data_IF_222941730911
#
_entry.id   IF_222941730911
#
_cell.length_a   1.000
_cell.length_b   1.000
_cell.length_c   1.000
_cell.angle_alpha   90.00
_cell.angle_beta   90.00
_cell.angle_gamma   90.00
#
_symmetry.space_group_name_H-M   'P 1'
#
loop_
_entity.id
_entity.type
_entity.pdbx_description
1 polymer ?
#
# COMPACT_ATOMS: atom_id res chain seq x y z
N UNK A 1 7.94 23.96 -56.26
CA UNK A 1 7.00 25.08 -55.87
C UNK A 1 5.75 24.97 -57.01
N UNK A 2 4.84 24.55 -56.06
CA UNK A 2 3.44 24.73 -56.30
C UNK A 2 2.57 25.11 -55.44
N UNK A 3 2.05 26.42 -55.11
CA UNK A 3 1.21 26.83 -53.95
C UNK A 3 -0.11 26.71 -54.39
N UNK A 4 -0.99 25.54 -54.00
CA UNK A 4 -2.42 25.50 -53.96
C UNK A 4 -2.59 24.81 -53.28
N UNK A 5 -3.15 24.47 -51.93
CA UNK A 5 -4.18 24.18 -50.78
C UNK A 5 -4.42 24.80 -49.91
N UNK A 6 -5.35 25.34 -49.49
CA UNK A 6 -4.98 26.08 -48.17
C UNK A 6 -7.48 26.47 -48.57
N UNK A 7 -7.78 25.44 -48.34
CA UNK A 7 -9.03 25.37 -47.44
C UNK A 7 -9.55 24.58 -47.00
N UNK A 8 -9.62 24.26 -45.33
CA UNK A 8 -11.15 23.41 -45.19
C UNK A 8 -11.26 23.27 -44.08
N UNK A 9 -11.88 23.94 -43.42
CA UNK A 9 -13.31 24.00 -42.51
C UNK A 9 -12.87 24.11 -40.61
N UNK A 10 -13.14 24.93 -40.66
CA UNK A 10 -13.08 25.16 -38.79
C UNK A 10 -14.77 24.90 -38.74
N UNK A 11 -15.21 23.50 -37.94
CA UNK A 11 -16.29 23.72 -37.44
C UNK A 11 -16.31 24.59 -36.68
N UNK A 12 -18.10 25.13 -36.34
CA UNK A 12 -18.84 26.14 -35.34
C UNK A 12 -18.71 25.08 -34.09
N UNK A 13 -18.25 26.05 -32.77
CA UNK A 13 -18.09 26.03 -31.83
C UNK A 13 -19.55 25.93 -31.27
N UNK A 14 -19.88 25.06 -30.06
CA UNK A 14 -21.49 24.79 -29.61
C UNK A 14 -21.50 26.12 -28.63
N UNK A 15 -23.02 26.72 -28.72
CA UNK A 15 -23.18 27.71 -28.14
C UNK A 15 -23.85 27.57 -26.37
N UNK A 16 -23.40 28.19 -25.47
CA UNK A 16 -23.27 28.22 -23.99
C UNK A 16 -25.05 27.78 -23.26
N UNK A 17 -25.04 27.25 -22.52
CA UNK A 17 -26.78 26.84 -22.17
C UNK A 17 -26.89 27.94 -21.42
N UNK A 18 -28.00 28.83 -21.69
CA UNK A 18 -28.65 29.85 -21.08
C UNK A 18 -28.90 29.29 -19.69
N UNK A 19 -29.28 30.93 -19.03
CA UNK A 19 -29.42 30.92 -16.96
C UNK A 19 -30.52 30.25 -17.32
N UNK A 20 -30.07 29.46 -15.69
CA UNK A 20 -32.04 29.28 -15.33
C UNK A 20 -32.43 30.20 -14.65
N UNK A 21 -33.54 30.94 -14.91
CA UNK A 21 -34.52 31.51 -14.26
C UNK A 21 -35.50 30.88 -13.15
N UNK A 22 -34.90 31.01 -11.87
CA UNK A 22 -35.42 30.85 -10.90
C UNK A 22 -36.46 32.09 -9.73
N UNK A 23 -37.55 32.72 -10.35
CA UNK A 23 -37.91 33.70 -10.03
C UNK A 23 -39.31 33.01 -8.97
N UNK A 24 -39.35 32.93 -7.83
CA UNK A 24 -40.97 32.83 -7.11
C UNK A 24 -41.06 33.13 -5.49
N UNK A 25 -41.36 33.93 -5.27
CA UNK A 25 -41.06 34.59 -3.41
C UNK A 25 -42.57 34.78 -2.93
N UNK A 26 -42.70 34.59 -1.45
CA UNK A 26 -43.13 34.00 -0.81
C UNK A 26 -43.93 34.35 -0.41
N UNK A 27 -45.34 33.65 0.57
CA UNK A 27 -46.28 33.54 1.60
C UNK A 27 -46.65 32.31 1.80
N UNK A 28 -47.06 32.01 3.02
CA UNK A 28 -47.39 32.70 4.45
C UNK A 28 -47.83 31.52 5.63
N UNK A 29 -47.23 32.25 7.33
CA UNK A 29 -48.10 31.60 7.87
C UNK A 29 -48.56 30.45 8.37
N UNK A 30 -48.30 29.63 9.05
CA UNK A 30 -49.04 29.73 11.08
C UNK A 30 -48.01 28.83 11.90
N UNK A 31 -48.35 29.28 12.68
CA UNK A 31 -48.03 28.38 14.48
C UNK A 31 -47.95 27.06 14.61
N UNK A 32 -47.08 26.61 15.37
CA UNK A 32 -47.87 26.14 16.93
C UNK A 32 -46.10 25.29 17.62
N UNK A 33 -45.47 25.45 18.86
CA UNK A 33 -45.66 25.27 19.46
C UNK A 33 -45.13 23.77 19.99
N UNK A 34 -44.17 23.72 20.20
CA UNK A 34 -43.53 23.50 21.40
C UNK A 34 -42.49 22.70 22.23
N UNK A 35 -41.74 23.46 23.36
CA UNK A 35 -40.21 22.86 23.91
C UNK A 35 -40.34 21.68 24.80
N UNK A 36 -39.45 21.43 24.42
CA UNK A 36 -39.22 20.16 25.79
C UNK A 36 -37.64 20.02 25.75
N UNK A 37 -37.23 20.23 26.81
CA UNK A 37 -35.43 20.69 27.59
C UNK A 37 -35.21 18.85 27.22
N UNK A 38 -33.72 19.01 26.96
CA UNK A 38 -33.14 17.44 27.61
C UNK A 38 -32.69 17.64 29.01
N UNK A 39 -33.15 16.60 30.07
CA UNK A 39 -32.95 16.50 31.29
C UNK A 39 -31.89 15.26 31.58
N UNK A 40 -30.42 15.83 32.27
CA UNK A 40 -29.55 15.28 32.48
C UNK A 40 -29.77 14.45 33.73
N UNK A 41 -29.74 13.31 34.24
CA UNK A 41 -29.47 12.33 35.81
C UNK A 41 -27.83 12.63 35.82
N UNK A 42 -27.87 13.61 37.17
CA UNK A 42 -26.67 13.41 38.09
C UNK A 42 -27.29 12.37 39.57
N UNK A 43 -26.21 11.87 39.90
CA UNK A 43 -26.13 11.49 40.97
C UNK A 43 -25.87 10.25 41.00
N UNK A 44 -25.17 9.16 41.81
CA UNK A 44 -24.56 9.28 43.13
C UNK A 44 -23.97 7.79 43.32
N UNK A 45 -23.22 6.97 44.31
CA UNK A 45 -22.57 7.49 45.18
C UNK A 45 -22.01 6.19 46.16
N UNK A 46 -20.34 6.08 46.28
CA UNK A 46 -20.01 5.59 48.01
C UNK A 46 -20.04 3.80 47.65
N UNK A 47 -18.92 3.34 47.77
CA UNK A 47 -17.91 3.23 48.76
C UNK A 47 -16.78 2.26 48.31
N UNK A 48 -15.72 2.09 49.51
CA UNK A 48 -14.57 1.29 48.95
C UNK A 48 -14.48 0.07 49.64
N UNK A 49 -13.14 -1.07 49.74
CA UNK A 49 -12.77 -1.95 50.13
C UNK A 49 -11.73 -2.48 49.03
N UNK A 50 -10.80 -2.24 49.43
CA UNK A 50 -9.45 -3.28 49.86
C UNK A 50 -9.25 -4.64 49.71
N UNK A 51 -8.18 -5.05 48.76
CA UNK A 51 -6.75 -6.24 49.39
C UNK A 51 -5.99 -6.26 48.89
N UNK A 52 -5.17 -5.54 49.87
CA UNK A 52 -3.87 -6.09 49.93
C UNK A 52 -3.25 -7.14 49.34
N UNK A 53 -1.89 -7.18 48.42
CA UNK A 53 -1.72 -8.78 48.56
C UNK A 53 -0.32 -8.21 47.84
N UNK A 54 0.90 -7.70 49.17
CA UNK A 54 2.40 -8.26 49.77
C UNK A 54 2.51 -9.39 49.57
N UNK A 55 3.45 -10.03 48.69
CA UNK A 55 3.69 -11.46 48.72
C UNK A 55 5.26 -11.56 48.71
N UNK A 56 5.97 -11.55 49.96
CA UNK A 56 7.48 -11.37 49.91
C UNK A 56 8.23 -12.14 48.83
N UNK A 57 9.42 -11.80 49.13
CA UNK A 57 10.77 -12.53 48.84
C UNK A 57 10.79 -14.10 49.03
N UNK A 58 11.91 -14.10 47.79
CA UNK A 58 12.71 -15.38 47.83
C UNK A 58 13.76 -15.30 46.77
N UNK A 59 15.13 -14.66 47.82
CA UNK A 59 16.32 -14.86 47.39
C UNK A 59 17.05 -15.55 46.11
N UNK A 60 17.92 -14.86 46.02
CA UNK A 60 19.51 -16.23 45.67
C UNK A 60 19.06 -17.07 44.03
N UNK A 61 19.78 -16.03 43.13
CA UNK A 61 21.62 -16.44 43.00
C UNK A 61 22.18 -16.17 42.11
N UNK A 62 23.39 -15.25 41.93
CA UNK A 62 24.69 -15.31 40.75
C UNK A 62 24.34 -16.69 40.18
N UNK A 63 24.28 -16.59 38.80
CA UNK A 63 25.49 -17.78 37.95
C UNK A 63 25.96 -16.88 36.87
N UNK A 64 26.90 -16.43 37.19
CA UNK A 64 28.10 -15.72 36.32
C UNK A 64 28.54 -16.25 35.10
N UNK A 65 28.82 -16.33 33.62
CA UNK A 65 28.55 -16.90 32.68
C UNK A 65 30.01 -18.14 32.36
N UNK A 66 29.09 -19.64 31.97
CA UNK A 66 30.23 -20.30 32.08
C UNK A 66 30.94 -19.99 30.66
N UNK A 67 32.74 -20.18 30.87
CA UNK A 67 33.37 -20.08 30.23
C UNK A 67 33.06 -21.38 28.61
N UNK A 68 32.50 -20.96 27.74
CA UNK A 68 32.72 -22.13 26.57
C UNK A 68 33.61 -21.83 26.36
N UNK A 69 34.76 -23.41 26.32
CA UNK A 69 35.58 -23.26 26.00
C UNK A 69 36.15 -23.44 23.89
N UNK A 70 36.96 -22.64 23.37
CA UNK A 70 37.10 -23.05 21.89
C UNK A 70 37.01 -24.05 21.42
N UNK A 71 36.23 -25.32 20.62
CA UNK A 71 36.31 -25.76 20.16
C UNK A 71 37.50 -26.47 19.18
N UNK A 72 38.24 -27.45 19.40
CA UNK A 72 39.89 -27.74 19.07
C UNK A 72 39.93 -27.04 17.52
N UNK A 73 40.85 -26.96 16.88
CA UNK A 73 41.36 -26.27 15.23
C UNK A 73 40.84 -27.59 15.09
N UNK A 74 40.45 -28.25 13.96
CA UNK A 74 40.45 -29.22 12.86
C UNK A 74 41.58 -29.29 12.03
N UNK A 75 42.39 -29.79 11.56
CA UNK A 75 43.76 -29.74 10.91
C UNK A 75 42.98 -29.63 9.61
N UNK A 76 43.69 -28.79 8.64
CA UNK A 76 43.22 -28.18 7.45
C UNK A 76 43.23 -29.16 6.39
N UNK A 77 42.13 -29.39 5.90
CA UNK A 77 41.50 -30.91 5.01
C UNK A 77 41.81 -30.26 3.96
N UNK A 78 42.93 -30.95 3.02
CA UNK A 78 42.85 -30.10 1.61
C UNK A 78 41.94 -30.07 0.35
N UNK A 79 41.82 -28.71 -0.24
CA UNK A 79 40.86 -28.29 -1.00
C UNK A 79 41.19 -29.15 -2.42
N UNK A 80 39.67 -29.66 -2.09
CA UNK A 80 38.94 -30.64 -3.65
C UNK A 80 39.36 -29.67 -4.62
N UNK A 81 40.12 -30.05 -5.46
CA UNK A 81 40.02 -29.37 -6.96
C UNK A 81 38.63 -29.26 -7.67
N UNK A 82 38.08 -28.35 -7.96
CA UNK A 82 37.33 -27.45 -8.54
C UNK A 82 36.66 -28.44 -9.91
N UNK A 83 36.40 -29.71 -10.22
CA UNK A 83 35.60 -29.84 -11.34
C UNK A 83 34.46 -29.07 -11.93
N UNK A 84 34.94 -28.17 -12.75
CA UNK A 84 34.19 -27.34 -13.43
C UNK A 84 33.32 -27.54 -14.43
N UNK A 85 31.86 -28.20 -13.70
CA UNK A 85 31.22 -29.09 -14.45
C UNK A 85 30.19 -28.26 -15.23
N UNK A 86 30.07 -27.35 -16.04
CA UNK A 86 29.42 -26.65 -16.91
C UNK A 86 27.82 -26.98 -17.09
N UNK A 87 27.06 -26.71 -15.96
CA UNK A 87 25.77 -26.88 -16.20
C UNK A 87 25.01 -26.75 -17.71
N UNK A 88 24.28 -27.92 -18.22
CA UNK A 88 23.60 -27.47 -19.30
C UNK A 88 23.14 -26.65 -19.46
N UNK A 89 23.43 -25.69 -20.53
CA UNK A 89 22.18 -24.09 -21.10
C UNK A 89 20.93 -24.60 -20.80
N UNK A 90 20.39 -24.20 -19.70
CA UNK A 90 18.96 -23.70 -19.38
C UNK A 90 18.36 -23.50 -20.74
N UNK A 91 17.53 -25.00 -21.21
CA UNK A 91 16.64 -24.60 -22.16
C UNK A 91 16.15 -22.89 -22.05
N UNK A 92 15.84 -22.01 -23.16
CA UNK A 92 14.90 -21.02 -23.38
C UNK A 92 14.00 -21.73 -23.46
N UNK A 93 13.11 -21.76 -22.61
CA UNK A 93 11.62 -21.78 -22.58
C UNK A 93 10.70 -20.72 -23.63
N UNK A 94 10.10 -20.67 -24.56
CA UNK A 94 9.69 -19.89 -25.53
C UNK A 94 8.80 -18.99 -24.65
N UNK A 95 9.04 -17.53 -25.00
CA UNK A 95 8.69 -16.68 -24.42
C UNK A 95 6.42 -17.10 -23.68
N UNK A 96 6.35 -16.40 -23.14
CA UNK A 96 4.69 -16.92 -22.67
C UNK A 96 4.35 -15.24 -23.46
N UNK A 97 3.27 -15.46 -24.00
CA UNK A 97 2.52 -14.25 -24.87
C UNK A 97 2.25 -13.28 -23.24
N UNK A 98 2.75 -11.99 -23.74
CA UNK A 98 2.53 -11.11 -22.47
C UNK A 98 0.98 -11.00 -22.55
N UNK A 99 0.99 -10.73 -20.70
CA UNK A 99 -0.55 -10.90 -20.30
C UNK A 99 -1.11 -9.48 -20.96
N UNK A 100 -2.50 -9.16 -21.32
CA UNK A 100 -3.08 -8.25 -21.70
C UNK A 100 -3.34 -7.16 -20.59
N UNK A 101 -3.72 -6.06 -21.11
CA UNK A 101 -3.65 -5.20 -19.86
C UNK A 101 -5.10 -5.49 -19.57
N UNK A 102 -5.90 -5.29 -18.30
CA UNK A 102 -7.26 -5.36 -18.17
C UNK A 102 -7.83 -4.14 -18.39
N UNK A 103 -8.95 -4.55 -19.10
CA UNK A 103 -9.95 -3.43 -19.79
C UNK A 103 -10.86 -2.43 -18.70
N UNK A 104 -11.31 -3.52 -17.59
CA UNK A 104 -12.21 -3.15 -16.28
C UNK A 104 -11.30 -3.34 -15.06
N UNK A 105 -11.41 -2.65 -14.37
CA UNK A 105 -10.63 -1.97 -12.78
C UNK A 105 -11.64 -2.29 -11.75
N UNK A 106 -11.21 -3.72 -10.90
CA UNK A 106 -11.78 -3.27 -9.44
C UNK A 106 -11.99 -2.42 -8.78
N UNK A 107 -13.03 -2.05 -8.08
CA UNK A 107 -12.98 -0.67 -6.95
C UNK A 107 -11.81 -1.03 -6.23
N UNK A 108 -11.20 -0.23 -5.90
CA UNK A 108 -10.46 -0.37 -4.41
C UNK A 108 -8.65 -1.35 -4.69
N UNK A 109 -8.93 -2.05 -5.75
CA UNK A 109 -8.19 -2.67 -6.42
C UNK A 109 -7.29 -2.17 -7.40
N UNK A 110 -7.25 -0.57 -7.90
CA UNK A 110 -6.51 -0.27 -9.10
C UNK A 110 -5.57 0.50 -8.24
N UNK A 111 -3.50 0.55 -8.71
CA UNK A 111 -3.29 1.74 -8.46
C UNK A 111 -2.76 2.33 -9.79
N UNK A 112 -2.23 3.29 -10.00
CA UNK A 112 -2.13 4.05 -10.94
C UNK A 112 -0.79 4.99 -10.29
N UNK A 113 0.28 5.04 -11.15
CA UNK A 113 1.50 5.69 -11.17
C UNK A 113 1.27 7.16 -12.19
N UNK A 114 1.57 8.25 -11.83
CA UNK A 114 1.51 9.64 -13.40
C UNK A 114 2.76 10.16 -12.25
N UNK A 115 2.72 10.66 -11.12
CA UNK A 115 4.38 11.52 -11.33
C UNK A 115 4.55 10.92 -10.04
N UNK A 116 5.41 11.25 -8.98
CA UNK A 116 5.97 11.28 -7.32
C UNK A 116 5.04 11.88 -6.95
N UNK A 117 3.98 12.58 -7.10
CA UNK A 117 3.20 13.44 -6.04
C UNK A 117 1.74 12.51 -6.36
N UNK A 118 1.92 12.21 -7.44
CA UNK A 118 0.53 11.43 -8.13
C UNK A 118 0.66 10.14 -8.01
N UNK A 119 0.20 9.54 -7.43
CA UNK A 119 0.26 8.21 -7.41
C UNK A 119 -0.50 7.05 -6.58
N UNK A 120 -0.49 5.63 -6.57
CA UNK A 120 -1.52 4.82 -5.42
C UNK A 120 -0.60 3.84 -4.78
N UNK A 121 -0.85 3.34 -3.87
CA UNK A 121 -0.53 2.23 -3.38
C UNK A 121 -0.99 1.57 -2.32
N UNK A 122 -0.94 0.22 -2.66
CA UNK A 122 -1.99 -0.77 -1.65
C UNK A 122 -1.46 -0.34 -0.21
N UNK A 123 -2.54 -0.78 0.68
CA UNK A 123 -2.50 -0.76 2.43
C UNK A 123 -3.78 -1.70 2.72
N UNK A 124 -3.32 -1.81 4.16
CA UNK A 124 -4.65 -2.69 4.88
C UNK A 124 -5.71 -1.68 4.77
N UNK A 125 -7.10 -2.33 4.62
CA UNK A 125 -8.47 -1.79 4.24
C UNK A 125 -8.85 -0.89 5.49
N UNK A 126 -8.00 -0.83 7.03
CA UNK A 126 -8.24 -0.40 7.58
C UNK A 126 -6.87 0.03 8.58
N UNK A 127 -6.77 1.24 9.21
CA UNK A 127 -5.19 1.82 9.79
C UNK A 127 -4.91 0.33 10.65
N UNK A 128 -3.78 0.04 10.71
CA UNK A 128 -2.50 -1.15 11.45
C UNK A 128 -3.94 -2.49 11.16
N UNK A 129 -4.74 -2.57 9.85
CA UNK A 129 -5.64 -3.92 9.85
C UNK A 129 -6.33 -4.36 11.37
N UNK A 130 -7.21 -3.13 11.70
CA UNK A 130 -7.54 -3.54 12.79
C UNK A 130 -8.67 -4.24 12.48
N UNK A 131 -9.85 -4.07 11.20
CA UNK A 131 -10.74 -4.68 10.91
C UNK A 131 -10.47 -6.26 10.54
N UNK A 132 -9.76 -6.76 10.62
CA UNK A 132 -8.99 -7.63 10.01
C UNK A 132 -8.41 -8.49 11.75
N UNK A 133 -8.27 -7.87 12.64
CA UNK A 133 -7.72 -8.15 13.61
C UNK A 133 -8.24 -7.94 15.02
N UNK A 134 -9.08 -7.97 15.44
CA UNK A 134 -10.37 -7.86 16.12
C UNK A 134 -10.36 -6.53 16.67
N UNK A 135 -9.77 -5.88 16.10
CA UNK A 135 -9.90 -4.52 16.53
C UNK A 135 -8.59 -3.38 16.97
N UNK A 136 -7.45 -4.61 16.80
CA UNK A 136 -6.32 -3.99 17.70
C UNK A 136 -5.34 -3.88 16.50
N UNK A 137 -4.25 -3.22 16.45
CA UNK A 137 -3.06 -3.21 15.30
C UNK A 137 -2.49 -4.56 15.42
N UNK A 138 -2.91 -4.71 14.00
CA UNK A 138 -1.77 -6.32 13.82
C UNK A 138 -0.22 -5.48 13.47
N UNK A 139 0.60 -6.77 14.48
CA UNK A 139 1.71 -6.77 14.41
C UNK A 139 2.08 -6.74 12.50
N UNK A 140 1.65 -7.58 12.12
CA UNK A 140 1.63 -8.09 10.77
C UNK A 140 0.91 -7.78 9.66
N UNK A 141 0.12 -6.35 9.69
CA UNK A 141 -0.81 -5.65 9.24
C UNK A 141 -0.34 -5.61 7.80
N UNK A 142 0.65 -6.02 7.09
CA UNK A 142 1.12 -5.53 5.45
C UNK A 142 0.87 -6.73 5.10
N UNK A 143 1.36 -8.36 5.69
CA UNK A 143 1.45 -9.17 5.04
C UNK A 143 0.03 -10.52 5.47
N UNK A 144 -0.96 -9.65 6.32
CA UNK A 144 -1.91 -10.26 7.02
C UNK A 144 -2.70 -9.80 6.11
N UNK A 145 -2.85 -8.68 5.30
CA UNK A 145 -3.60 -7.98 4.36
C UNK A 145 -3.78 -8.42 3.14
N UNK A 146 -3.03 -8.69 2.77
CA UNK A 146 -2.53 -9.27 1.33
C UNK A 146 -3.50 -10.01 0.42
N UNK A 147 -5.13 -10.06 1.07
CA UNK A 147 -6.09 -10.17 0.63
C UNK A 147 -7.48 -9.46 0.36
N UNK A 148 -7.13 -8.49 1.38
CA UNK A 148 -8.23 -7.47 1.68
C UNK A 148 -7.66 -6.33 1.32
N UNK A 149 -6.37 -5.73 1.10
CA UNK A 149 -6.07 -4.27 1.16
C UNK A 149 -6.26 -3.73 -0.18
N UNK A 150 -6.16 -2.45 0.23
CA UNK A 150 -7.15 -1.41 -1.04
C UNK A 150 -6.10 -0.74 -1.53
N UNK A 151 -6.68 0.43 -2.11
CA UNK A 151 -5.54 1.21 -3.11
C UNK A 151 -5.70 2.79 -2.39
N UNK A 152 -4.73 3.47 -2.04
CA UNK A 152 -4.98 4.43 -1.20
C UNK A 152 -3.95 5.80 -2.58
N UNK A 153 -4.33 7.22 -2.17
CA UNK A 153 -4.06 7.46 -3.55
C UNK A 153 -3.59 9.11 -2.78
N UNK A 154 -2.32 9.38 -3.80
CA UNK A 154 -2.08 10.94 -3.11
C UNK A 154 -2.65 12.03 -3.17
N UNK A 155 -3.38 12.03 -4.38
CA UNK A 155 -3.88 13.46 -4.74
C UNK A 155 -5.33 12.75 -5.11
N UNK A 156 -5.86 13.81 -5.66
CA UNK A 156 -7.85 13.61 -6.32
C UNK A 156 -7.32 13.05 -7.80
N UNK A 157 -6.57 13.69 -8.28
CA UNK A 157 -6.27 13.23 -9.85
C UNK A 157 -5.91 11.44 -10.03
N UNK A 158 -5.26 11.41 -9.77
CA UNK A 158 -4.70 9.79 -8.93
C UNK A 158 -6.19 8.90 -8.16
N UNK A 159 -7.00 9.41 -7.93
CA UNK A 159 -8.31 8.73 -6.84
C UNK A 159 -9.38 8.65 -8.07
N UNK A 160 -9.22 9.90 -8.71
CA UNK A 160 -10.46 9.81 -10.45
C UNK A 160 -10.20 8.80 -11.21
N UNK A 161 -8.58 9.01 -11.25
CA UNK A 161 -8.06 7.63 -12.55
C UNK A 161 -8.67 6.49 -12.00
N UNK A 162 -8.76 5.76 -10.78
CA UNK A 162 -9.04 4.22 -10.70
C UNK A 162 -9.95 4.19 -9.55
N UNK A 163 -11.47 3.09 -10.07
CA UNK A 163 -12.24 3.36 -9.25
C UNK A 163 -12.36 3.14 -7.74
N UNK A 164 -12.86 3.62 -7.08
CA UNK A 164 -13.03 3.16 -5.64
C UNK A 164 -11.64 3.52 -4.11
N UNK A 165 -10.34 3.72 -5.26
CA UNK A 165 -9.34 4.63 -4.05
C UNK A 165 -9.66 5.62 -3.37
N UNK A 166 -9.45 5.11 -1.76
CA UNK A 166 -9.08 5.94 -0.88
C UNK A 166 -7.95 7.14 -1.40
N UNK A 167 -8.50 8.47 -0.22
CA UNK A 167 -7.71 9.15 -0.14
C UNK A 167 -5.98 8.74 1.06
N UNK A 168 -4.82 8.97 0.52
CA UNK A 168 -3.56 8.82 1.20
C UNK A 168 -3.93 9.43 2.68
N UNK A 169 -3.32 8.46 3.53
CA UNK A 169 -3.63 9.25 5.05
C UNK A 169 -2.64 10.21 5.06
N UNK A 170 -3.06 10.97 5.84
CA UNK A 170 -1.95 12.51 5.99
C UNK A 170 -1.16 12.42 6.66
N UNK A 171 0.56 13.05 6.27
CA UNK A 171 1.36 12.59 6.62
C UNK A 171 2.26 11.03 6.59
N UNK A 172 1.71 9.80 5.84
CA UNK A 172 1.90 8.92 5.68
C UNK A 172 3.11 8.76 4.47
N UNK A 173 3.22 9.49 3.79
CA UNK A 173 4.21 9.41 2.43
C UNK A 173 5.45 10.63 3.14
N UNK A 174 6.17 10.64 3.30
CA UNK A 174 7.46 11.05 3.55
C UNK A 174 8.19 11.60 2.50
N UNK A 175 8.61 10.96 1.98
CA UNK A 175 9.74 11.17 0.13
C UNK A 175 8.81 10.27 -0.69
N UNK A 176 8.86 10.95 -1.96
CA UNK A 176 8.70 9.98 -3.27
C UNK A 176 9.77 10.48 -4.55
N UNK A 177 10.20 9.48 -5.17
CA UNK A 177 11.11 9.99 -6.56
C UNK A 177 10.40 8.60 -7.19
N UNK A 178 10.57 9.18 -8.55
CA UNK A 178 10.21 8.23 -9.37
C UNK A 178 10.70 8.34 -10.76
N UNK A 179 10.83 6.79 -11.26
CA UNK A 179 11.93 6.87 -12.02
C UNK A 179 10.77 6.01 -13.27
N UNK A 180 11.17 6.32 -14.79
CA UNK A 180 10.23 5.84 -15.72
C UNK A 180 11.04 5.42 -16.95
N UNK A 181 11.35 4.62 -17.40
CA UNK A 181 11.98 3.66 -18.43
C UNK A 181 10.70 3.39 -19.57
N UNK A 182 11.01 2.51 -20.85
CA UNK A 182 10.14 1.80 -21.78
C UNK A 182 9.67 0.88 -21.14
N UNK A 183 10.07 -0.08 -20.21
CA UNK A 183 9.75 -1.05 -19.48
C UNK A 183 8.90 -0.92 -18.68
N UNK A 184 9.17 -0.06 -17.58
CA UNK A 184 8.66 0.29 -15.97
C UNK A 184 8.14 1.68 -15.98
N UNK A 185 7.38 1.82 -15.13
CA UNK A 185 7.54 3.53 -13.80
C UNK A 185 7.02 2.57 -12.77
N UNK A 186 7.84 3.31 -11.95
CA UNK A 186 7.77 3.33 -10.26
C UNK A 186 7.94 4.51 -9.85
N UNK A 187 7.84 4.34 -8.45
CA UNK A 187 7.90 5.60 -6.91
C UNK A 187 8.55 4.87 -5.90
N UNK A 188 9.41 5.28 -5.30
CA UNK A 188 10.08 4.16 -4.01
C UNK A 188 10.25 5.66 -3.19
N UNK A 189 10.30 5.39 -2.03
CA UNK A 189 10.35 6.26 -0.95
C UNK A 189 9.95 5.98 0.55
N UNK A 190 10.02 7.13 1.17
CA UNK A 190 9.74 6.42 2.89
C UNK A 190 8.28 7.19 3.26
N UNK A 191 8.06 6.55 4.21
CA UNK A 191 6.53 6.56 4.99
C UNK A 191 6.73 6.73 6.50
N UNK A 192 5.70 7.93 6.87
CA UNK A 192 6.01 7.23 8.19
C UNK A 192 3.92 6.38 8.91
N UNK A 193 4.85 4.98 9.52
CA UNK A 193 4.18 4.09 9.71
C UNK A 193 3.31 4.24 10.51
N UNK A 194 3.02 5.77 11.20
CA UNK A 194 2.51 5.81 12.53
C UNK A 194 0.66 6.81 11.85
N UNK A 195 1.27 7.15 10.74
CA UNK A 195 0.22 7.77 10.28
C UNK A 195 -1.12 6.78 9.77
N UNK A 196 -1.02 5.76 10.11
CA UNK A 196 -1.88 4.34 9.68
C UNK A 196 -1.46 3.16 10.47
N UNK A 197 -1.23 3.77 11.75
CA UNK A 197 -0.88 2.89 13.13
C UNK A 197 -0.01 1.49 12.44
N UNK A 198 0.79 1.40 11.39
CA UNK A 198 1.55 0.33 11.65
C UNK A 198 2.05 0.20 12.26
N UNK A 199 2.89 -1.39 12.87
CA UNK A 199 3.64 -1.43 13.83
C UNK A 199 4.97 -1.45 13.20
N UNK A 200 6.04 -0.53 14.05
CA UNK A 200 7.73 -0.45 13.43
C UNK A 200 8.27 -1.70 13.79
N UNK A 201 7.51 -3.10 14.27
CA UNK A 201 8.15 -4.57 14.31
C UNK A 201 7.22 -4.94 12.85
N UNK A 202 6.66 -4.65 11.83
CA UNK A 202 5.85 -5.14 10.84
C UNK A 202 7.07 -5.21 9.88
N UNK A 203 7.96 -5.90 9.29
CA UNK A 203 8.86 -6.40 8.38
C UNK A 203 7.99 -6.40 6.88
N UNK A 204 6.84 -6.24 6.81
CA UNK A 204 6.35 -5.59 5.38
C UNK A 204 5.79 -6.92 4.81
N UNK A 205 5.10 -6.36 3.57
CA UNK A 205 4.87 -7.35 2.36
C UNK A 205 4.60 -6.80 1.14
N UNK A 206 4.56 -7.54 0.23
CA UNK A 206 4.21 -7.23 -1.38
C UNK A 206 2.60 -7.47 -1.57
N UNK A 207 2.50 -6.63 -1.99
CA UNK A 207 1.18 -6.68 -3.08
C UNK A 207 1.40 -6.66 -4.63
N UNK A 208 1.01 -7.90 -5.00
CA UNK A 208 1.05 -7.90 -6.39
C UNK A 208 -0.04 -8.71 -7.43
N UNK A 209 -0.03 -8.34 -8.92
CA UNK A 209 -1.11 -9.31 -9.55
C UNK A 209 -0.35 -10.86 -9.87
N UNK A 210 0.43 -11.32 -9.20
CA UNK A 210 0.50 -12.78 -9.36
C UNK A 210 -0.28 -13.81 -8.92
N UNK A 211 -0.59 -14.57 -10.13
CA UNK A 211 -0.86 -15.60 -9.96
C UNK A 211 -3.02 -15.10 -9.81
N UNK A 212 -3.39 -15.13 -8.84
CA UNK A 212 -4.64 -14.56 -8.36
C UNK A 212 -5.03 -13.10 -8.21
N UNK A 213 -3.65 -12.62 -7.70
CA UNK A 213 -2.80 -11.54 -7.25
C UNK A 213 -3.38 -11.79 -5.62
N UNK A 214 -2.19 -10.63 -4.57
CA UNK A 214 -2.51 -9.92 -3.98
C UNK A 214 -2.82 -8.90 -3.43
N UNK A 215 -3.78 -8.40 -3.41
CA UNK A 215 -5.20 -8.61 -3.33
C UNK A 215 -5.73 -9.06 -4.66
N UNK A 216 -6.64 -10.16 -4.45
CA UNK A 216 -7.18 -10.79 -5.76
C UNK A 216 -7.73 -9.61 -6.45
N UNK A 217 -7.58 -9.67 -7.91
CA UNK A 217 -8.23 -9.27 -8.99
C UNK A 217 -7.46 -7.35 -9.44
N UNK A 218 -6.43 -7.47 -8.43
CA UNK A 218 -5.75 -5.85 -8.06
C UNK A 218 -4.77 -5.67 -9.41
N UNK A 219 -4.67 -4.10 -9.98
CA UNK A 219 -3.80 -4.14 -11.09
C UNK A 219 -3.30 -3.15 -10.52
N UNK A 220 -2.46 -2.38 -12.02
CA UNK A 220 -2.05 -1.02 -11.95
C UNK A 220 -2.46 -0.75 -13.50
N UNK A 221 -3.16 0.24 -13.12
CA UNK A 221 -3.77 1.13 -14.15
C UNK A 221 -2.77 1.35 -15.59
N UNK A 222 -3.20 0.66 -16.88
CA UNK A 222 -2.62 0.64 -18.11
C UNK A 222 -1.37 -0.56 -18.15
N UNK A 223 -1.18 -1.53 -17.25
CA UNK A 223 0.47 -1.99 -17.04
C UNK A 223 -0.51 -3.30 -17.29
N UNK A 224 0.04 -4.85 -17.50
CA UNK A 224 -0.17 -6.08 -17.29
C UNK A 224 0.52 -6.66 -15.87
N UNK A 225 1.15 -5.69 -15.63
CA UNK A 225 2.06 -6.61 -14.14
C UNK A 225 2.37 -5.15 -13.38
N UNK A 226 2.25 -5.51 -11.60
CA UNK A 226 2.52 -4.58 -10.85
C UNK A 226 3.47 -5.17 -9.44
N UNK A 227 3.92 -4.36 -8.85
CA UNK A 227 4.53 -4.25 -7.51
C UNK A 227 4.21 -3.65 -6.47
N UNK A 228 3.82 -3.75 -5.60
CA UNK A 228 3.68 -2.59 -4.15
C UNK A 228 3.96 -3.11 -2.77
N UNK A 229 4.78 -2.81 -2.65
CA UNK A 229 5.93 -2.96 -0.96
C UNK A 229 5.98 -1.57 0.20
N UNK A 230 5.24 -2.35 0.69
CA UNK A 230 4.89 -1.67 2.12
C UNK A 230 6.00 -1.72 3.59
N UNK A 231 7.14 -1.52 3.53
CA UNK A 231 8.19 -1.99 4.72
C UNK A 231 8.20 -1.07 6.34
N UNK A 232 7.06 -1.77 6.87
CA UNK A 232 6.89 -0.07 8.49
C UNK A 232 8.26 -0.29 9.03
N UNK A 233 9.09 -1.71 9.07
CA UNK A 233 10.56 -1.37 10.23
C UNK A 233 11.73 -0.38 9.50
N UNK A 234 11.71 -0.28 8.01
CA UNK A 234 12.40 0.35 7.96
C UNK A 234 12.05 1.92 7.32
N UNK A 235 10.94 1.91 7.24
CA UNK A 235 10.04 2.99 7.39
C UNK A 235 10.05 3.55 5.61
N UNK A 236 9.56 2.82 4.62
CA UNK A 236 9.94 2.22 3.07
C UNK A 236 9.20 1.82 2.32
N UNK A 237 8.43 2.67 1.25
CA UNK A 237 7.93 1.93 0.22
C UNK A 237 8.11 2.28 -1.01
N UNK A 238 7.05 0.86 -1.54
CA UNK A 238 8.13 0.94 -3.37
C UNK A 238 6.90 0.54 -4.65
N UNK A 239 6.74 1.32 -5.26
CA UNK A 239 5.56 0.93 -6.46
C UNK A 239 5.88 1.00 -7.64
N UNK A 240 5.87 -0.42 -8.53
CA UNK A 240 6.08 -0.43 -9.75
C UNK A 240 5.48 -0.80 -10.91
N UNK A 241 4.78 -0.37 -11.70
CA UNK A 241 4.29 -0.88 -12.77
C UNK A 241 5.02 -1.09 -13.85
N UNK A 242 4.49 -2.13 -14.54
CA UNK A 242 5.82 -3.34 -15.87
C UNK A 242 5.04 -4.08 -16.82
N UNK A 243 5.49 -3.36 -17.94
CA UNK A 243 4.87 -4.08 -19.55
C UNK A 243 5.29 -5.37 -19.43
N UNK A 244 6.50 -5.61 -19.05
CA UNK A 244 6.51 -7.81 -18.63
C UNK A 244 6.46 -8.19 -17.53
N UNK A 245 6.34 -9.09 -17.56
CA UNK A 245 6.42 -10.09 -15.91
C UNK A 245 7.60 -9.89 -15.46
N UNK A 246 9.21 -9.93 -16.23
CA UNK A 246 10.37 -9.99 -15.76
C UNK A 246 10.96 -8.80 -15.27
N UNK A 247 10.47 -7.46 -15.66
CA UNK A 247 10.40 -6.26 -15.04
C UNK A 247 9.99 -5.87 -13.54
N UNK A 248 9.20 -6.48 -13.37
CA UNK A 248 8.44 -6.23 -12.16
C UNK A 248 8.63 -7.45 -10.96
N UNK A 249 9.85 -8.02 -10.72
CA UNK A 249 10.28 -8.86 -9.77
C UNK A 249 8.89 -9.69 -8.52
N UNK A 250 8.01 -9.93 -9.33
CA UNK A 250 6.87 -10.17 -8.45
C UNK A 250 7.47 -11.48 -8.09
N UNK A 251 6.40 -11.88 -7.26
CA UNK A 251 6.85 -13.38 -5.94
C UNK A 251 7.94 -13.10 -5.05
N UNK A 252 8.93 -12.25 -4.81
CA UNK A 252 10.02 -11.81 -4.17
C UNK A 252 9.62 -11.29 -2.88
N UNK A 253 8.31 -11.43 -2.73
CA UNK A 253 7.90 -10.60 -1.19
C UNK A 253 8.62 -10.54 0.05
N UNK A 254 10.01 -11.55 0.65
CA UNK A 254 10.70 -11.76 1.16
C UNK A 254 11.67 -10.65 1.31
N UNK A 255 11.90 -10.29 0.14
CA UNK A 255 13.70 -9.45 -0.48
C UNK A 255 13.37 -7.69 -0.27
N UNK A 256 11.85 -7.40 -0.10
CA UNK A 256 12.22 -6.18 0.23
C UNK A 256 12.07 -4.81 -0.81
N UNK A 257 11.65 -3.86 -0.56
CA UNK A 257 11.81 -2.69 -2.12
C UNK A 257 13.05 -2.82 -2.67
N UNK A 258 14.28 -2.44 -1.67
CA UNK A 258 15.46 -2.40 -2.24
C UNK A 258 16.11 -3.11 -3.14
N UNK A 259 15.48 -4.69 -3.00
CA UNK A 259 16.18 -6.03 -3.92
C UNK A 259 14.78 -5.91 -5.00
N UNK A 260 13.22 -5.53 -5.29
CA UNK A 260 12.28 -5.85 -6.05
C UNK A 260 12.05 -4.73 -6.75
N UNK A 261 12.16 -3.39 -6.31
CA UNK A 261 11.99 -1.90 -6.72
C UNK A 261 13.48 -1.28 -6.88
N UNK A 262 14.39 -1.92 -7.57
CA UNK A 262 15.76 -1.20 -7.22
C UNK A 262 15.43 0.38 -7.52
N UNK A 263 16.39 1.60 -7.41
CA UNK A 263 16.06 3.10 -7.46
C UNK A 263 17.36 3.04 -8.68
#
# INVERSE_FOLDING_TARGET
MDPEEQQQQQAPLPSPPGPLSTDESPSERTKLSSSSTPSTPTGGSTTPLSEDNDGDDEDASNNPPESASPPPSRPAAAAPTASSSRPPPKEKKKPKKPRPVPKDYTSGKTVTIETADDFCLMLPSSPGNRDEYNGQPDPEAIQRSEKSATAFCTSQSSRDAVPGASPMPADFIQSAAMSKTDAYVQVTGTINPGAYELSPGDGGGQYDDHGAGSPPESHCKNYPYYVSLVEPDVSRFCIRCCKTYEDCNAGRSAYGCARVVPE
#
